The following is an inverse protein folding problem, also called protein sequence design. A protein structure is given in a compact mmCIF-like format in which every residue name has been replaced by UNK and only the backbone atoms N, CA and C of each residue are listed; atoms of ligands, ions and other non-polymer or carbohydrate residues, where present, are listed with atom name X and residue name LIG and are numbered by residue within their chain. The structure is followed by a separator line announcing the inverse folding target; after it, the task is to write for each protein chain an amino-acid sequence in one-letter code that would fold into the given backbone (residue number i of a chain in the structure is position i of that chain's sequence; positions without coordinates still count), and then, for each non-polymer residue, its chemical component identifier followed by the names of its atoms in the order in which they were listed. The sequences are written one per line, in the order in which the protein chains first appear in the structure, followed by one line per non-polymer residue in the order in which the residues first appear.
data_IF_056111543501
#
_entry.id   IF_056111543501
#
_cell.length_a   1.000
_cell.length_b   1.000
_cell.length_c   1.000
_cell.angle_alpha   90.00
_cell.angle_beta   90.00
_cell.angle_gamma   90.00
#
_symmetry.space_group_name_H-M   'P 1'
#
loop_
_entity.id
_entity.type
_entity.pdbx_description
1 polymer ?
#
# COMPACT_ATOMS: atom_id res chain seq x y z
N UNK A 1 -17.94 -10.94 18.21
CA UNK A 1 -17.47 -11.40 16.82
C UNK A 1 -16.59 -10.41 16.28
N UNK A 2 -15.18 -10.65 15.72
CA UNK A 2 -14.38 -9.30 15.40
C UNK A 2 -15.23 -9.21 13.68
N UNK A 3 -14.66 -7.93 13.43
CA UNK A 3 -14.74 -7.28 12.13
C UNK A 3 -13.64 -7.21 11.63
N UNK A 4 -13.77 -7.63 10.37
CA UNK A 4 -12.88 -7.94 9.36
C UNK A 4 -11.93 -6.79 8.94
N UNK A 5 -10.75 -6.56 8.93
CA UNK A 5 -10.17 -5.58 8.48
C UNK A 5 -9.97 -5.30 7.24
N UNK A 6 -10.00 -3.81 6.88
CA UNK A 6 -10.02 -3.82 5.15
C UNK A 6 -8.46 -3.39 5.13
N UNK A 7 -8.14 -3.50 3.97
CA UNK A 7 -7.03 -3.43 2.89
C UNK A 7 -7.00 -2.98 2.17
N UNK A 8 -6.75 -1.84 1.42
CA UNK A 8 -6.76 -1.51 0.18
C UNK A 8 -5.68 -1.65 -0.70
N UNK A 9 -5.71 -2.27 -1.93
CA UNK A 9 -5.02 -2.28 -2.72
C UNK A 9 -5.35 -1.73 -3.61
N UNK A 10 -3.67 -0.90 -4.15
CA UNK A 10 -3.86 0.23 -5.50
C UNK A 10 -2.36 0.23 -6.37
N UNK A 11 -2.91 -0.47 -7.48
CA UNK A 11 -2.02 -0.68 -8.04
C UNK A 11 -2.80 -0.21 -9.83
N UNK A 12 -2.10 0.15 -10.90
CA UNK A 12 -2.45 0.57 -11.80
C UNK A 12 -2.59 -0.98 -13.14
N UNK A 13 -2.12 -2.07 -12.62
CA UNK A 13 -1.92 -3.40 -13.18
C UNK A 13 -3.72 -3.79 -12.62
N UNK A 14 -4.73 -4.04 -13.27
CA UNK A 14 -5.91 -4.94 -12.49
C UNK A 14 -5.76 -5.97 -12.46
N UNK A 15 -4.78 -6.93 -13.32
CA UNK A 15 -4.76 -8.30 -12.80
C UNK A 15 -3.74 -8.56 -11.50
N UNK A 16 -2.81 -7.36 -11.28
CA UNK A 16 -2.19 -7.78 -9.89
C UNK A 16 -2.90 -7.56 -8.90
N UNK A 17 -3.59 -6.37 -9.07
CA UNK A 17 -5.13 -5.79 -7.45
C UNK A 17 -6.12 -7.03 -7.66
N UNK A 18 -6.56 -8.20 -8.79
CA UNK A 18 -7.63 -9.16 -8.18
C UNK A 18 -6.41 -9.88 -7.54
N UNK A 19 -5.43 -10.61 -8.41
CA UNK A 19 -4.71 -11.33 -7.66
C UNK A 19 -4.54 -11.42 -6.39
N UNK A 20 -3.72 -9.95 -5.86
CA UNK A 20 -3.46 -9.24 -4.33
C UNK A 20 -4.87 -9.71 -3.46
N UNK A 21 -5.96 -9.12 -3.97
CA UNK A 21 -7.22 -8.84 -3.65
C UNK A 21 -7.70 -10.32 -3.33
N UNK A 22 -8.14 -11.50 -4.11
CA UNK A 22 -8.35 -12.63 -4.29
C UNK A 22 -7.74 -13.53 -3.02
N UNK A 23 -6.32 -13.44 -2.48
CA UNK A 23 -5.50 -14.12 -1.86
C UNK A 23 -5.64 -13.44 -0.27
N UNK A 24 -5.71 -11.80 -0.28
CA UNK A 24 -5.92 -11.11 1.03
C UNK A 24 -7.99 -11.49 1.38
N UNK A 25 -8.48 -12.30 0.18
CA UNK A 25 -9.80 -12.32 0.49
C UNK A 25 -9.88 -13.73 1.43
N UNK A 26 -9.09 -14.41 0.57
CA UNK A 26 -8.74 -15.81 1.56
C UNK A 26 -8.60 -16.18 2.67
N UNK A 27 -7.73 -14.68 2.84
CA UNK A 27 -7.19 -14.93 4.61
C UNK A 27 -8.34 -14.00 5.12
N UNK A 28 -9.80 -13.71 5.35
CA UNK A 28 -10.42 -12.81 5.74
C UNK A 28 -10.22 -11.47 5.98
N UNK A 29 -9.83 -10.88 5.19
CA UNK A 29 -9.43 -9.63 5.00
C UNK A 29 -10.27 -9.01 3.85
N UNK A 30 -10.87 -7.64 4.19
CA UNK A 30 -12.15 -6.88 3.44
C UNK A 30 -10.86 -5.87 2.40
N UNK A 31 -11.30 -5.81 1.41
CA UNK A 31 -10.62 -5.40 0.15
C UNK A 31 -11.16 -3.97 -0.02
N UNK A 32 -10.59 -3.14 -0.41
CA UNK A 32 -10.55 -2.06 -1.49
C UNK A 32 -10.03 -2.00 -2.54
N UNK A 33 -10.23 -1.98 -3.61
CA UNK A 33 -9.27 -1.77 -4.99
C UNK A 33 -9.53 -0.42 -5.51
N UNK A 34 -8.26 0.51 -5.86
CA UNK A 34 -7.87 1.48 -6.59
C UNK A 34 -6.63 1.33 -7.75
N UNK A 35 -6.96 1.97 -8.46
CA UNK A 35 -6.08 1.79 -9.66
C UNK A 35 -5.35 3.09 -9.86
N UNK A 36 -5.33 3.88 -9.34
CA UNK A 36 -4.52 5.38 -9.46
C UNK A 36 -4.51 5.97 -7.90
N UNK A 37 -3.31 7.02 -7.58
CA UNK A 37 -3.41 7.22 -6.48
C UNK A 37 -4.34 8.34 -5.92
N UNK A 38 -5.30 9.25 -6.94
CA UNK A 38 -6.24 9.58 -7.01
C UNK A 38 -7.45 9.13 -6.40
N UNK A 39 -7.78 8.29 -7.14
CA UNK A 39 -8.45 7.19 -7.07
C UNK A 39 -8.59 6.24 -5.67
N UNK A 40 -7.76 6.35 -4.74
CA UNK A 40 -6.93 5.95 -3.88
C UNK A 40 -7.38 6.77 -2.74
N UNK A 41 -7.03 8.23 -2.68
CA UNK A 41 -7.69 9.22 -1.81
C UNK A 41 -9.02 9.19 -1.88
N UNK A 42 -9.67 9.33 -2.91
CA UNK A 42 -11.31 9.20 -2.79
C UNK A 42 -11.78 8.00 -2.33
N UNK A 43 -11.06 7.06 -1.76
CA UNK A 43 -11.71 5.71 -1.49
C UNK A 43 -11.27 5.56 0.20
N UNK A 44 -10.57 6.71 0.84
CA UNK A 44 -10.10 6.65 2.10
C UNK A 44 -11.02 7.77 2.88
N UNK A 45 -11.44 8.52 1.79
CA UNK A 45 -12.56 9.13 2.21
C UNK A 45 -13.75 7.98 2.63
N UNK A 46 -14.13 7.56 1.98
CA UNK A 46 -14.95 6.35 2.15
C UNK A 46 -14.79 5.56 3.44
N UNK A 47 -14.04 4.87 3.39
CA UNK A 47 -13.92 3.92 4.31
C UNK A 47 -12.01 3.70 4.81
N UNK A 48 -11.77 3.98 5.99
CA UNK A 48 -10.29 4.10 6.25
C UNK A 48 -9.85 2.19 6.40
N UNK A 49 -8.82 2.22 5.72
CA UNK A 49 -7.95 1.07 5.80
C UNK A 49 -7.30 1.31 6.56
N UNK A 50 -6.94 -0.54 7.38
CA UNK A 50 -6.27 -0.94 8.51
C UNK A 50 -4.58 -0.82 7.77
N UNK A 51 -4.29 -1.08 6.62
CA UNK A 51 -2.90 -1.14 5.48
C UNK A 51 -3.96 -0.80 4.11
N UNK A 52 -2.74 -0.23 3.41
CA UNK A 52 -2.56 0.34 2.28
C UNK A 52 -1.66 -0.45 1.31
N UNK A 53 -1.86 -1.10 0.37
CA UNK A 53 -0.64 -1.79 -0.41
C UNK A 53 -0.88 -1.08 -2.07
N UNK A 54 0.34 -0.26 -1.89
CA UNK A 54 0.61 1.11 -3.41
C UNK A 54 1.70 0.70 -3.94
N UNK A 55 1.48 0.94 -5.12
CA UNK A 55 2.54 0.59 -6.57
C UNK A 55 3.05 1.67 -6.28
N UNK A 56 4.28 2.07 -6.35
CA UNK A 56 4.83 3.38 -6.43
C UNK A 56 4.82 4.31 -7.75
N UNK A 57 4.98 3.52 -8.59
CA UNK A 57 4.77 3.85 -10.20
C UNK A 57 3.64 3.91 -10.88
N UNK A 58 2.50 4.95 -10.52
CA UNK A 58 0.89 5.02 -11.44
C UNK A 58 0.93 6.54 -11.94
N UNK A 59 0.36 6.17 -12.67
CA UNK A 59 0.04 7.81 -13.54
C UNK A 59 -1.40 8.58 -12.57
N UNK A 60 -0.88 10.06 -13.08
CA UNK A 60 -1.74 10.64 -12.33
C UNK A 60 -0.64 11.27 -10.58
N UNK A 61 -1.09 10.03 -9.83
CA UNK A 61 -1.13 10.32 -8.50
C UNK A 61 0.31 8.87 -8.17
N UNK A 62 1.68 9.43 -7.80
CA UNK A 62 1.87 8.27 -7.40
C UNK A 62 2.30 7.79 -6.33
N UNK A 63 2.84 6.17 -6.10
CA UNK A 63 2.66 6.00 -4.43
C UNK A 63 3.32 6.51 -3.10
N UNK A 64 4.66 7.23 -3.86
CA UNK A 64 5.38 7.75 -2.97
C UNK A 64 4.79 9.25 -2.80
N UNK A 65 3.53 9.76 -3.62
CA UNK A 65 2.94 11.04 -3.09
C UNK A 65 1.65 10.74 -2.20
N UNK A 66 1.04 9.80 -2.46
CA UNK A 66 -0.04 8.73 -1.79
C UNK A 66 0.49 8.43 -0.33
N UNK A 67 1.56 7.91 -0.12
CA UNK A 67 2.18 7.44 0.93
C UNK A 67 2.52 8.69 1.75
N UNK A 68 3.14 9.84 1.47
CA UNK A 68 3.49 10.94 2.17
C UNK A 68 2.27 11.63 2.36
N UNK A 69 1.07 12.12 1.76
CA UNK A 69 -0.31 12.41 2.05
C UNK A 69 -0.85 11.72 3.37
N UNK A 70 -0.85 9.92 2.91
CA UNK A 70 -1.31 9.36 4.33
C UNK A 70 -0.08 9.48 5.57
N UNK A 71 1.02 9.40 5.56
CA UNK A 71 1.85 9.91 6.77
C UNK A 71 1.67 11.47 7.11
N UNK A 72 1.05 11.99 6.65
CA UNK A 72 1.01 14.08 7.05
C UNK A 72 -0.47 14.08 7.64
N UNK A 73 -1.59 13.37 7.42
CA UNK A 73 -2.69 13.81 8.15
C UNK A 73 -2.38 13.11 9.56
N UNK A 74 -3.26 13.99 10.08
CA UNK A 74 -3.87 13.30 11.45
C UNK A 74 -4.92 12.51 11.25
N UNK A 75 -5.63 12.51 10.15
CA UNK A 75 -6.57 10.96 10.30
C UNK A 75 -6.26 9.75 9.85
N UNK A 76 -5.76 9.94 8.93
CA UNK A 76 -4.47 8.62 8.15
C UNK A 76 -3.43 7.80 8.75
N UNK A 77 -2.43 8.70 9.50
CA UNK A 77 -1.17 8.42 9.73
C UNK A 77 -1.11 7.22 10.46
N UNK A 78 -2.16 6.31 11.06
CA UNK A 78 -1.71 5.39 11.60
C UNK A 78 -2.33 4.27 10.75
N UNK A 79 -2.62 4.48 9.61
CA UNK A 79 -2.58 3.11 8.23
C UNK A 79 -1.04 2.86 8.24
N UNK A 80 -0.92 1.39 7.73
CA UNK A 80 0.29 1.03 7.74
C UNK A 80 0.04 0.63 6.25
N UNK A 81 1.28 1.30 5.30
CA UNK A 81 1.65 1.46 4.37
C UNK A 81 2.43 0.83 3.81
N UNK A 82 2.35 -0.34 2.29
CA UNK A 82 3.07 -1.20 2.33
C UNK A 82 3.36 -1.00 0.60
N UNK A 83 4.95 -0.48 0.55
CA UNK A 83 4.73 0.15 -0.97
C UNK A 83 5.29 -1.01 -1.94
N UNK A 84 4.87 -1.19 -3.28
CA UNK A 84 5.34 -1.74 -4.13
C UNK A 84 6.64 -1.37 -5.00
N UNK A 85 7.39 -1.71 -5.22
CA UNK A 85 8.47 -1.23 -6.07
C UNK A 85 9.38 -2.16 -7.29
N UNK A 86 9.58 -1.46 -8.44
CA UNK A 86 10.12 -2.26 -8.90
C UNK A 86 11.71 -2.09 -9.10
N UNK A 87 12.51 -2.64 -9.32
CA UNK A 87 14.67 -2.72 -9.06
C UNK A 87 14.52 -1.38 -9.01
N UNK A 88 14.12 -0.56 -9.81
CA UNK A 88 14.45 0.95 -10.50
C UNK A 88 14.35 1.59 -9.16
N UNK A 89 12.77 1.30 -8.70
CA UNK A 89 12.30 1.75 -7.79
C UNK A 89 12.99 2.33 -6.02
N UNK A 90 13.68 0.40 -6.11
CA UNK A 90 14.04 0.20 -4.77
C UNK A 90 15.10 0.75 -4.76
N UNK A 91 15.92 1.73 -6.13
CA UNK A 91 17.29 2.63 -6.08
C UNK A 91 16.62 3.59 -5.38
N UNK A 92 15.63 4.05 -5.81
CA UNK A 92 14.83 5.71 -5.53
C UNK A 92 14.90 5.32 -4.14
N UNK A 93 14.05 4.82 -3.93
CA UNK A 93 13.50 4.39 -2.36
C UNK A 93 14.60 4.71 -1.62
N UNK A 94 15.81 3.90 -1.73
CA UNK A 94 16.87 4.15 -0.20
C UNK A 94 17.42 5.49 -0.76
N UNK A 95 17.27 5.99 -1.99
CA UNK A 95 17.91 7.38 -2.20
C UNK A 95 17.28 8.57 -1.46
N UNK A 96 16.04 8.66 -1.57
CA UNK A 96 14.73 9.39 -1.11
C UNK A 96 14.54 9.50 0.37
N UNK A 97 14.80 7.95 0.86
CA UNK A 97 14.90 7.91 2.27
C UNK A 97 15.86 8.71 2.93
N UNK A 98 16.91 8.42 2.34
CA UNK A 98 18.55 9.00 3.00
C UNK A 98 18.81 10.40 2.52
N UNK A 99 18.08 10.73 1.39
CA UNK A 99 18.01 11.93 1.22
C UNK A 99 17.64 12.79 2.04
N UNK A 100 16.25 12.58 2.53
CA UNK A 100 15.48 13.38 2.85
C UNK A 100 16.02 13.77 4.58
N UNK A 101 16.87 12.59 4.92
CA UNK A 101 17.05 12.08 6.49
C UNK A 101 16.07 11.90 7.27
N UNK A 102 14.79 11.50 6.83
CA UNK A 102 13.45 11.56 7.54
C UNK A 102 13.15 9.54 7.74
N UNK A 103 11.96 10.06 8.92
CA UNK A 103 11.98 8.38 8.76
C UNK A 103 11.20 8.02 7.43
N UNK A 104 11.04 6.54 6.93
CA UNK A 104 10.15 5.88 6.14
C UNK A 104 9.17 6.91 5.91
N UNK A 105 9.06 6.83 4.80
CA UNK A 105 7.12 7.56 4.39
C UNK A 105 6.36 6.44 4.55
N UNK A 106 6.90 5.04 4.12
CA UNK A 106 5.87 3.35 4.14
C UNK A 106 5.98 2.38 5.61
N UNK A 107 5.66 1.76 6.13
CA UNK A 107 6.22 1.11 7.01
C UNK A 107 6.90 -0.09 6.59
N UNK A 108 6.59 -0.68 5.05
CA UNK A 108 7.24 -1.47 4.65
C UNK A 108 7.25 -1.62 3.14
N UNK A 109 8.34 -2.24 2.43
CA UNK A 109 8.89 -2.03 1.23
C UNK A 109 8.69 -3.68 0.23
N UNK A 110 7.86 -3.83 -0.91
CA UNK A 110 8.25 -5.38 -1.41
C UNK A 110 8.55 -5.31 -2.77
N UNK A 111 9.45 -5.81 -3.11
CA UNK A 111 10.18 -5.55 -4.39
C UNK A 111 9.07 -6.31 -5.62
N UNK A 112 8.87 -6.31 -6.90
CA UNK A 112 8.36 -6.46 -8.16
C UNK A 112 9.82 -7.50 -8.54
N UNK A 113 9.00 -9.02 -9.09
CA UNK A 113 7.63 -9.34 -8.92
C UNK A 113 7.49 -9.66 -7.31
N UNK A 114 6.35 -9.51 -7.15
CA UNK A 114 5.90 -9.73 -5.82
C UNK A 114 5.56 -11.08 -5.49
N UNK A 115 6.46 -11.79 -4.28
CA UNK A 115 6.46 -12.82 -3.29
C UNK A 115 5.00 -12.47 -2.69
N UNK A 116 3.86 -13.30 -3.02
CA UNK A 116 2.51 -13.67 -2.86
C UNK A 116 2.50 -13.73 -0.93
N UNK A 117 3.28 -15.48 -0.92
CA UNK A 117 3.87 -15.34 0.48
C UNK A 117 3.99 -14.26 1.44
N UNK A 118 5.70 -13.42 0.92
CA UNK A 118 6.12 -12.67 1.54
C UNK A 118 5.21 -11.51 1.86
N UNK A 119 4.26 -11.10 0.58
CA UNK A 119 3.22 -9.85 0.62
C UNK A 119 2.29 -10.29 1.85
N UNK A 120 1.68 -11.22 1.91
CA UNK A 120 0.79 -11.69 2.90
C UNK A 120 1.27 -11.70 4.50
N UNK A 121 2.15 -12.22 4.69
CA UNK A 121 3.25 -12.43 5.88
C UNK A 121 3.36 -11.23 6.54
N UNK A 122 4.26 -10.12 5.66
CA UNK A 122 3.68 -8.50 6.03
C UNK A 122 2.29 -8.23 5.78
N UNK A 123 1.37 -8.27 5.55
CA UNK A 123 0.17 -7.86 6.30
C UNK A 123 0.09 -8.10 7.34
N UNK A 124 -0.01 -9.74 7.38
CA UNK A 124 -0.58 -10.53 8.74
C UNK A 124 0.32 -9.34 9.91
N UNK A 125 1.73 -9.36 9.85
CA UNK A 125 2.81 -9.16 10.57
C UNK A 125 2.03 -7.53 11.32
N UNK A 126 1.46 -6.64 10.11
CA UNK A 126 0.73 -5.19 10.95
C UNK A 126 -0.54 -5.32 10.99
N UNK A 127 -1.12 -6.30 10.98
CA UNK A 127 -2.41 -6.24 11.44
C UNK A 127 -3.04 -7.58 12.57
N UNK A 128 -1.97 -8.37 12.94
CA UNK A 128 -2.40 -9.19 13.47
C UNK A 128 -1.58 -9.21 15.06
#
# INVERSE_FOLDING_TARGET
MSEKKLVMVVDDDPDLVEAVSMKLESKDYRVAKAYDGEEAMDKLKEEKPALMILDVMMPRKNGWVVADEVKASDTYKDIAVVLLTAVADAVQTTSYTHHDGKTTLADDYIPKPIDMDKLMEIVDDHLE
#
